data_IF_742033651416
#
_entry.id   IF_742033651416
#
_cell.length_a   1.000
_cell.length_b   1.000
_cell.length_c   1.000
_cell.angle_alpha   90.00
_cell.angle_beta   90.00
_cell.angle_gamma   90.00
#
_symmetry.space_group_name_H-M   'P 1'
#
loop_
_entity.id
_entity.type
_entity.pdbx_description
1 polymer ?
#
# COMPACT_ATOMS: atom_id res chain seq x y z
N UNK A 1 -5.80 -47.47 5.33
CA UNK A 1 -7.03 -47.55 5.07
C UNK A 1 -7.54 -46.07 5.39
N UNK A 2 -7.68 -45.62 7.18
CA UNK A 2 -8.40 -44.54 7.51
C UNK A 2 -8.16 -43.42 6.52
N UNK A 3 -7.02 -42.83 6.23
CA UNK A 3 -6.27 -41.72 5.47
C UNK A 3 -6.78 -41.79 3.96
N UNK A 4 -6.98 -43.03 3.22
CA UNK A 4 -7.52 -42.83 1.96
C UNK A 4 -9.06 -42.63 1.99
N UNK A 5 -9.74 -43.08 3.04
CA UNK A 5 -11.71 -42.56 3.36
C UNK A 5 -11.37 -41.59 3.23
N UNK A 6 -10.64 -40.69 4.22
CA UNK A 6 -10.75 -39.35 4.65
C UNK A 6 -10.04 -38.20 3.34
N UNK A 7 -9.36 -38.50 2.58
CA UNK A 7 -9.27 -38.04 1.24
C UNK A 7 -9.86 -38.37 -0.12
N UNK A 8 -10.66 -39.58 0.02
CA UNK A 8 -12.18 -39.52 -0.65
C UNK A 8 -13.42 -38.63 -0.66
N UNK A 9 -13.34 -38.47 1.25
CA UNK A 9 -14.46 -37.67 1.60
C UNK A 9 -14.26 -36.23 1.22
N UNK A 10 -13.01 -35.71 1.17
CA UNK A 10 -12.47 -34.62 1.07
C UNK A 10 -12.79 -34.32 -0.03
N UNK A 11 -12.40 -34.68 -1.72
CA UNK A 11 -12.82 -34.95 -2.82
C UNK A 11 -13.88 -35.01 -3.34
N UNK A 12 -14.69 -36.08 -2.43
CA UNK A 12 -16.37 -36.10 -2.44
C UNK A 12 -17.06 -34.61 -2.14
N UNK A 13 -16.31 -34.12 -1.43
CA UNK A 13 -17.15 -32.88 -0.80
C UNK A 13 -16.84 -32.00 -1.83
N UNK A 14 -15.53 -31.43 -2.40
CA UNK A 14 -14.88 -30.78 -3.00
C UNK A 14 -15.58 -30.94 -4.25
N UNK A 15 -16.06 -31.83 -4.62
CA UNK A 15 -16.81 -32.11 -6.27
C UNK A 15 -18.02 -31.93 -6.03
N UNK A 16 -18.55 -32.52 -5.17
CA UNK A 16 -20.31 -32.01 -4.73
C UNK A 16 -20.29 -30.43 -4.57
N UNK A 17 -19.66 -29.88 -4.05
CA UNK A 17 -19.79 -28.35 -4.10
C UNK A 17 -19.69 -27.65 -5.41
N UNK A 18 -18.08 -28.05 -6.20
CA UNK A 18 -17.85 -27.51 -7.57
C UNK A 18 -19.45 -27.91 -8.58
N UNK A 19 -20.03 -29.18 -8.38
CA UNK A 19 -21.58 -29.42 -9.13
C UNK A 19 -22.70 -28.71 -8.96
N UNK A 20 -23.06 -28.27 -7.19
CA UNK A 20 -23.55 -27.24 -7.02
C UNK A 20 -23.29 -25.94 -7.16
N UNK A 21 -22.58 -25.14 -7.47
CA UNK A 21 -21.82 -24.16 -7.60
C UNK A 21 -22.00 -23.58 -9.41
N UNK A 22 -21.77 -24.74 -9.96
CA UNK A 22 -21.62 -24.68 -11.25
C UNK A 22 -23.71 -24.70 -12.40
N UNK A 23 -24.81 -24.77 -10.82
CA UNK A 23 -25.80 -24.55 -11.58
C UNK A 23 -26.73 -23.78 -11.82
N UNK A 24 -25.93 -22.33 -10.65
CA UNK A 24 -26.76 -21.33 -10.07
C UNK A 24 -25.83 -19.89 -10.42
N UNK A 25 -25.91 -19.53 -11.78
CA UNK A 25 -25.54 -18.42 -12.10
C UNK A 25 -26.21 -18.21 -13.32
N UNK A 26 -27.52 -17.75 -13.23
CA UNK A 26 -27.99 -17.32 -14.79
C UNK A 26 -29.33 -16.99 -14.58
N UNK A 27 -30.16 -16.52 -13.76
CA UNK A 27 -31.74 -16.00 -13.49
C UNK A 27 -31.94 -15.00 -12.67
N UNK A 28 -31.32 -13.92 -12.98
CA UNK A 28 -31.65 -12.37 -12.31
C UNK A 28 -31.78 -11.22 -13.79
N UNK A 29 -32.73 -11.78 -14.09
CA UNK A 29 -33.15 -10.87 -15.93
C UNK A 29 -33.45 -9.13 -14.44
N UNK A 30 -33.56 -8.00 -15.19
CA UNK A 30 -33.56 -6.51 -14.76
C UNK A 30 -33.47 -6.12 -13.36
N UNK A 31 -32.41 -5.18 -13.37
CA UNK A 31 -32.05 -3.70 -13.12
C UNK A 31 -30.60 -3.96 -12.81
N UNK A 32 -30.14 -2.77 -13.90
CA UNK A 32 -29.47 -1.02 -13.51
C UNK A 32 -28.01 -1.47 -13.62
N UNK A 33 -27.22 -0.63 -14.80
CA UNK A 33 -25.94 -0.91 -14.49
C UNK A 33 -24.76 -2.21 -14.14
N UNK A 34 -24.98 -2.19 -15.41
CA UNK A 34 -23.95 -3.04 -16.12
C UNK A 34 -22.34 -2.59 -15.37
N UNK A 35 -21.89 -3.77 -14.46
CA UNK A 35 -20.13 -3.99 -14.89
C UNK A 35 -20.22 -4.64 -15.85
N UNK A 36 -19.51 -3.66 -16.63
CA UNK A 36 -18.44 -3.82 -18.06
C UNK A 36 -17.82 -4.46 -17.32
N UNK A 37 -17.50 -6.19 -17.52
CA UNK A 37 -15.86 -6.28 -17.32
C UNK A 37 -15.49 -5.94 -18.51
N UNK A 38 -14.69 -4.55 -17.92
CA UNK A 38 -13.91 -3.81 -18.54
C UNK A 38 -12.43 -4.88 -18.92
N UNK A 39 -12.33 -5.13 -19.93
CA UNK A 39 -10.82 -5.68 -20.25
C UNK A 39 -10.43 -4.62 -19.69
N UNK A 40 -9.46 -4.79 -18.56
CA UNK A 40 -8.72 -4.34 -17.84
C UNK A 40 -7.65 -3.92 -18.67
N UNK A 41 -7.37 -3.02 -19.16
CA UNK A 41 -6.15 -2.58 -19.96
C UNK A 41 -4.81 -2.78 -18.86
N UNK A 42 -4.51 -4.02 -19.21
CA UNK A 42 -3.24 -4.48 -18.79
C UNK A 42 -2.69 -2.65 -18.29
N UNK A 43 -2.47 -2.70 -16.63
CA UNK A 43 -2.37 -1.03 -16.62
C UNK A 43 -0.68 -1.30 -16.58
N UNK A 44 -0.13 -0.55 -17.92
CA UNK A 44 1.05 -0.65 -18.15
C UNK A 44 1.90 0.40 -16.92
N UNK A 45 2.40 -0.44 -15.95
CA UNK A 45 2.94 0.57 -14.89
C UNK A 45 2.82 -0.56 -13.87
N UNK A 46 1.84 -1.43 -13.58
CA UNK A 46 1.79 -2.46 -11.95
C UNK A 46 2.91 -3.30 -12.14
N UNK A 47 4.31 -3.26 -12.10
CA UNK A 47 5.02 -4.22 -11.76
C UNK A 47 4.92 -5.40 -11.09
N UNK A 48 4.66 -6.33 -11.90
CA UNK A 48 4.45 -7.21 -10.83
C UNK A 48 5.71 -7.50 -9.31
N UNK A 49 4.92 -7.83 -8.10
CA UNK A 49 5.76 -7.42 -7.23
C UNK A 49 6.83 -8.68 -6.98
N UNK A 50 7.81 -8.84 -7.57
CA UNK A 50 8.63 -9.39 -7.14
C UNK A 50 8.89 -9.63 -5.67
N UNK A 51 9.01 -11.03 -5.22
CA UNK A 51 9.00 -11.38 -4.01
C UNK A 51 10.30 -11.47 -3.83
N UNK A 52 11.56 -11.41 -4.67
CA UNK A 52 12.57 -11.59 -4.31
C UNK A 52 13.70 -10.06 -4.22
N UNK A 53 13.08 -9.28 -4.74
CA UNK A 53 13.45 -7.78 -4.68
C UNK A 53 13.81 -7.58 -2.80
N UNK A 54 14.62 -6.94 -2.73
CA UNK A 54 14.88 -6.37 -0.96
C UNK A 54 13.83 -5.67 -1.25
N UNK A 55 13.50 -4.99 0.27
CA UNK A 55 12.75 -3.94 0.68
C UNK A 55 13.35 -2.92 0.15
N UNK A 56 12.08 -1.92 -0.56
CA UNK A 56 13.05 -1.05 -1.01
C UNK A 56 13.36 0.22 0.44
N UNK A 57 14.90 0.34 0.34
CA UNK A 57 15.34 0.99 1.26
C UNK A 57 14.70 2.42 1.59
N UNK A 58 14.53 2.73 2.51
CA UNK A 58 14.19 4.60 2.39
C UNK A 58 15.84 5.17 2.67
N UNK A 59 15.76 6.41 1.92
CA UNK A 59 16.84 7.17 1.93
C UNK A 59 17.08 7.04 3.37
N UNK A 60 18.19 8.07 3.94
CA UNK A 60 18.67 8.60 4.97
C UNK A 60 17.54 9.01 5.71
N UNK A 61 17.40 10.12 4.75
CA UNK A 61 16.29 11.27 5.32
C UNK A 61 15.20 10.99 4.60
N UNK A 62 14.00 10.45 4.88
CA UNK A 62 12.81 10.17 3.88
C UNK A 62 11.82 10.99 3.69
N UNK A 63 11.56 11.43 2.80
CA UNK A 63 10.58 12.31 2.50
C UNK A 63 9.08 11.85 3.05
N UNK A 64 7.86 12.70 2.29
CA UNK A 64 6.89 12.05 2.49
C UNK A 64 6.12 11.52 0.64
N UNK A 65 6.91 11.84 -0.63
CA UNK A 65 6.85 10.87 -1.12
C UNK A 65 7.66 9.22 -1.47
N UNK A 66 8.86 9.13 -1.04
CA UNK A 66 9.45 8.25 -0.41
C UNK A 66 8.11 7.43 -0.07
N UNK A 67 7.72 7.49 0.98
CA UNK A 67 6.96 6.39 1.31
C UNK A 67 5.50 5.95 0.49
N UNK A 68 5.24 6.55 -0.62
CA UNK A 68 3.82 6.11 -1.51
C UNK A 68 4.47 5.35 -2.62
N UNK A 69 6.34 5.18 -2.47
CA UNK A 69 6.58 4.44 -3.37
C UNK A 69 7.16 2.59 -2.84
N UNK A 70 6.86 3.03 -1.29
CA UNK A 70 7.05 1.53 -0.80
C UNK A 70 6.21 0.10 -1.63
N UNK A 71 7.19 -1.33 -1.81
CA UNK A 71 6.38 -2.10 -2.15
C UNK A 71 6.95 -3.60 -0.65
N UNK A 72 5.96 -3.74 -0.26
CA UNK A 72 5.99 -5.21 0.84
C UNK A 72 5.80 -6.10 -0.12
N UNK A 73 6.77 -7.09 0.21
CA UNK A 73 6.49 -8.40 -0.01
C UNK A 73 5.47 -9.09 0.71
N UNK A 74 4.99 -10.54 0.12
CA UNK A 74 3.79 -11.17 1.07
C UNK A 74 4.56 -12.32 1.77
N UNK A 75 4.66 -12.48 2.93
CA UNK A 75 4.90 -13.42 3.68
C UNK A 75 3.74 -14.37 4.45
N UNK A 76 3.90 -15.73 4.58
CA UNK A 76 3.16 -16.48 5.50
C UNK A 76 2.90 -15.95 6.83
N UNK A 77 3.32 -15.48 7.75
CA UNK A 77 3.05 -14.66 8.87
C UNK A 77 3.44 -12.86 8.94
N UNK A 78 2.98 -12.14 7.65
CA UNK A 78 2.82 -11.28 7.37
C UNK A 78 1.61 -10.10 8.24
N UNK A 79 2.15 -8.48 8.60
CA UNK A 79 1.21 -7.53 9.09
C UNK A 79 -0.35 -7.51 7.99
N UNK A 80 -1.20 -7.52 8.29
CA UNK A 80 -2.33 -7.46 7.38
C UNK A 80 -1.89 -6.09 6.56
N UNK A 81 -2.36 -5.60 5.46
CA UNK A 81 -1.69 -4.84 4.04
C UNK A 81 -2.76 -3.50 4.48
N UNK A 82 -4.11 -4.08 4.93
CA UNK A 82 -5.09 -2.60 5.52
C UNK A 82 -4.34 -1.83 6.67
N UNK A 83 -3.98 -2.55 7.35
CA UNK A 83 -3.51 -1.93 8.68
C UNK A 83 -2.22 -1.41 8.06
N UNK A 84 -0.83 -1.89 7.60
CA UNK A 84 0.03 -1.61 7.34
C UNK A 84 -0.23 -0.36 6.18
N UNK A 85 -1.01 -0.06 5.36
CA UNK A 85 -1.47 0.93 4.45
C UNK A 85 -1.84 2.44 5.44
N UNK A 86 -2.89 1.74 6.52
CA UNK A 86 -3.32 2.61 7.10
C UNK A 86 -2.03 3.63 8.10
N UNK A 87 -1.07 2.92 8.01
CA UNK A 87 -0.26 3.75 9.21
C UNK A 87 0.51 4.29 8.25
N UNK A 88 0.80 4.12 6.97
CA UNK A 88 1.86 4.27 6.10
C UNK A 88 1.43 5.74 5.49
N UNK A 89 -0.52 5.87 5.66
CA UNK A 89 -0.91 7.35 5.14
C UNK A 89 -0.27 7.80 6.17
N UNK A 90 -0.85 7.42 7.24
CA UNK A 90 -0.81 8.42 8.82
C UNK A 90 0.64 8.98 8.61
N UNK A 91 1.55 7.95 8.45
CA UNK A 91 2.90 8.31 8.41
C UNK A 91 3.29 9.14 7.35
N UNK A 92 2.73 9.27 6.52
CA UNK A 92 2.94 10.59 5.03
C UNK A 92 2.66 11.53 5.69
N UNK A 93 1.77 11.88 6.16
CA UNK A 93 0.60 12.54 6.41
C UNK A 93 1.76 13.98 7.57
N UNK A 94 1.82 13.19 8.49
CA UNK A 94 3.08 13.45 9.83
C UNK A 94 4.41 13.85 9.03
N UNK A 95 4.83 13.17 8.41
CA UNK A 95 6.05 14.12 8.18
C UNK A 95 5.79 15.04 6.86
N UNK A 96 4.93 15.08 6.25
CA UNK A 96 4.28 16.45 5.31
C UNK A 96 4.19 17.17 6.43
N UNK A 97 3.51 17.35 7.49
CA UNK A 97 3.61 18.36 8.50
C UNK A 97 4.31 18.98 9.17
N UNK A 98 5.12 17.56 9.58
CA UNK A 98 7.22 17.97 10.24
C UNK A 98 7.77 19.28 9.06
N UNK A 99 7.78 18.38 7.54
CA UNK A 99 8.64 19.16 6.90
C UNK A 99 8.29 20.63 6.62
N UNK A 100 6.94 20.88 6.82
CA UNK A 100 6.09 22.42 6.65
C UNK A 100 6.47 22.80 7.86
N UNK A 101 6.03 22.20 9.34
CA UNK A 101 6.95 22.93 9.84
C UNK A 101 8.06 23.40 10.06
N UNK A 102 9.04 22.43 9.85
CA UNK A 102 10.25 22.96 9.81
C UNK A 102 10.79 23.94 8.88
N UNK A 103 9.99 23.96 7.75
CA UNK A 103 10.47 24.95 6.71
C UNK A 103 10.18 26.12 7.19
N UNK A 104 8.96 26.27 7.72
CA UNK A 104 8.61 27.78 8.71
C UNK A 104 9.50 28.12 9.70
N UNK A 105 9.84 27.38 10.71
CA UNK A 105 10.88 27.88 11.97
C UNK A 105 12.13 28.25 10.85
N UNK A 106 12.53 27.16 9.89
CA UNK A 106 13.60 27.58 8.99
C UNK A 106 13.97 29.98 8.06
N UNK A 107 12.13 29.72 8.34
CA UNK A 107 12.19 30.55 7.12
C UNK A 107 11.88 32.18 8.87
N UNK A 108 11.41 31.62 9.66
CA UNK A 108 11.70 32.31 11.27
C UNK A 108 12.99 32.62 11.46
N UNK A 109 14.07 31.48 11.14
CA UNK A 109 15.69 31.95 11.85
C UNK A 109 16.33 32.82 10.80
N UNK A 110 15.87 32.92 9.44
CA UNK A 110 16.93 33.75 8.93
C UNK A 110 16.30 34.85 8.36
N UNK A 111 15.35 35.22 9.10
CA UNK A 111 14.47 36.81 8.60
C UNK A 111 15.01 37.40 10.46
N UNK A 112 15.56 37.04 11.26
CA UNK A 112 15.94 36.98 12.36
C UNK A 112 17.25 36.92 12.52
N UNK A 113 17.92 36.74 11.70
CA UNK A 113 19.34 36.51 11.04
C UNK A 113 19.69 37.69 10.30
N UNK A 114 18.89 38.03 9.25
CA UNK A 114 19.12 39.37 8.54
C UNK A 114 18.91 40.42 9.59
N UNK A 115 18.36 40.71 10.58
CA UNK A 115 17.73 41.77 11.36
C UNK A 115 18.94 42.26 12.56
N UNK A 116 20.30 40.90 12.56
CA UNK A 116 20.91 41.39 13.17
C UNK A 116 22.19 42.72 12.56
N UNK A 117 22.27 43.77 12.80
CA UNK A 117 23.52 44.82 12.62
C UNK A 117 24.46 44.16 12.28
N UNK A 118 25.43 44.80 11.53
CA UNK A 118 26.70 43.98 10.83
C UNK A 118 27.44 44.50 11.51
N UNK A 119 28.45 43.54 12.55
CA UNK A 119 29.36 43.84 13.62
C UNK A 119 30.12 44.77 13.52
N UNK A 120 30.19 45.66 14.05
CA UNK A 120 31.02 47.23 14.35
C UNK A 120 32.52 46.94 13.68
N UNK A 121 33.23 47.72 13.34
CA UNK A 121 34.26 47.14 12.58
C UNK A 121 35.39 47.22 13.60
N UNK A 122 36.01 46.09 13.68
CA UNK A 122 37.41 46.38 14.78
C UNK A 122 38.55 47.39 14.31
N UNK A 123 38.84 48.00 15.97
CA UNK A 123 39.94 48.86 15.96
C UNK A 123 40.76 48.20 15.06
#
# INVERSE_FOLDING_TARGET
MSLFLVFLAIAAAGAAAMAAAGRFSSTSAAAGQGWQRGEVAKLEGLSEADPRLPAVLLPEHPGPEDIDGLRFSVALRGYRMDQVDEVLDRLRSELADRDETIAQLRRQEHWKNDDVPPPAPRP
#
